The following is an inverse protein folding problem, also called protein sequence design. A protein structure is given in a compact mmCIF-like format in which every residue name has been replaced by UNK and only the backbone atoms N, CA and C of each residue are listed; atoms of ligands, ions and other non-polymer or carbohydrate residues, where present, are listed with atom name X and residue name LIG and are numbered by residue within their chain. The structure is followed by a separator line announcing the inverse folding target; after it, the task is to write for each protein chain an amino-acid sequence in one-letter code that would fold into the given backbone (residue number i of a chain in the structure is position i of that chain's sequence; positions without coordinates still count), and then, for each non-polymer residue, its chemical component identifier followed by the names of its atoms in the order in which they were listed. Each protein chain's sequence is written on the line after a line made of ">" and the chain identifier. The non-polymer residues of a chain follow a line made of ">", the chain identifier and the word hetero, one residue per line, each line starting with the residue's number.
data_IF_256372558688
#
_entry.id   IF_256372558688
#
_cell.length_a   1.000
_cell.length_b   1.000
_cell.length_c   1.000
_cell.angle_alpha   90.00
_cell.angle_beta   90.00
_cell.angle_gamma   90.00
#
_symmetry.space_group_name_H-M   'P 1'
#
loop_
_entity.id
_entity.type
_entity.pdbx_description
1 polymer ?
#
# COMPACT_ATOMS: atom_id res chain seq x y z
N UNK A 1 30.07 -47.59 -74.53
CA UNK A 1 29.08 -46.30 -73.98
C UNK A 1 28.47 -47.56 -72.88
N UNK A 2 28.46 -47.14 -71.41
CA UNK A 2 27.39 -47.44 -70.62
C UNK A 2 26.10 -47.23 -70.61
N UNK A 3 24.94 -47.71 -70.62
CA UNK A 3 24.06 -47.11 -69.86
C UNK A 3 24.15 -46.36 -68.46
N UNK A 4 23.44 -45.18 -68.00
CA UNK A 4 23.63 -44.84 -66.75
C UNK A 4 22.15 -45.01 -66.28
N UNK A 5 22.37 -45.55 -65.06
CA UNK A 5 21.20 -45.90 -64.21
C UNK A 5 20.66 -44.57 -63.50
N UNK A 6 19.35 -44.18 -63.31
CA UNK A 6 18.88 -43.07 -62.67
C UNK A 6 18.36 -43.57 -61.56
N UNK A 7 19.09 -42.82 -60.67
CA UNK A 7 18.60 -43.25 -58.77
C UNK A 7 17.56 -42.36 -58.45
N UNK A 8 16.50 -42.71 -57.73
CA UNK A 8 15.57 -41.56 -57.39
C UNK A 8 15.94 -40.72 -55.90
N UNK A 9 15.78 -39.42 -56.24
CA UNK A 9 16.08 -38.65 -54.93
C UNK A 9 15.12 -38.91 -53.83
N UNK A 10 15.37 -39.79 -52.86
CA UNK A 10 14.64 -39.43 -51.84
C UNK A 10 14.91 -38.31 -50.89
N UNK A 11 14.15 -37.37 -51.36
CA UNK A 11 14.32 -35.65 -50.20
C UNK A 11 13.19 -36.38 -48.98
N UNK A 12 14.66 -36.91 -48.24
CA UNK A 12 13.95 -36.59 -46.65
C UNK A 12 13.55 -35.19 -46.34
N UNK A 13 12.42 -35.22 -46.10
CA UNK A 13 12.29 -33.86 -45.30
C UNK A 13 12.05 -34.48 -44.08
N UNK A 14 13.16 -33.58 -43.45
CA UNK A 14 13.61 -32.91 -41.91
C UNK A 14 12.01 -32.42 -41.17
N UNK A 15 11.09 -33.18 -40.75
CA UNK A 15 10.41 -32.17 -39.81
C UNK A 15 10.75 -31.98 -38.44
N UNK A 16 12.12 -30.83 -38.60
CA UNK A 16 12.03 -30.52 -37.41
C UNK A 16 10.81 -30.20 -36.52
N UNK A 17 10.65 -30.90 -35.49
CA UNK A 17 9.24 -30.18 -34.62
C UNK A 17 10.29 -29.17 -33.50
N UNK A 18 10.55 -28.32 -33.91
CA UNK A 18 10.59 -27.14 -33.07
C UNK A 18 9.43 -27.22 -31.81
N UNK A 19 9.58 -27.55 -30.91
CA UNK A 19 8.60 -27.09 -29.89
C UNK A 19 8.88 -25.56 -30.08
N UNK A 20 7.46 -24.90 -30.42
CA UNK A 20 7.35 -23.52 -30.05
C UNK A 20 7.69 -22.99 -28.76
N UNK A 21 8.33 -22.11 -29.20
CA UNK A 21 8.91 -21.45 -27.78
C UNK A 21 7.73 -20.73 -27.37
N UNK A 22 7.45 -20.70 -25.85
CA UNK A 22 6.85 -20.08 -25.15
C UNK A 22 6.63 -18.35 -25.29
N UNK A 23 5.76 -17.30 -25.77
CA UNK A 23 5.85 -16.27 -26.17
C UNK A 23 5.51 -15.42 -24.61
N UNK A 24 5.89 -15.97 -23.62
CA UNK A 24 5.65 -15.47 -22.22
C UNK A 24 7.20 -14.93 -21.97
N UNK A 25 7.37 -13.34 -22.26
CA UNK A 25 8.17 -12.08 -21.40
C UNK A 25 8.28 -11.81 -20.63
N UNK A 26 9.13 -11.81 -19.53
CA UNK A 26 9.23 -10.86 -18.45
C UNK A 26 9.62 -9.57 -18.59
N UNK A 27 9.23 -8.67 -18.24
CA UNK A 27 9.33 -7.17 -18.60
C UNK A 27 10.41 -6.74 -17.51
N UNK A 28 11.75 -5.93 -17.95
CA UNK A 28 12.92 -5.89 -17.15
C UNK A 28 12.30 -4.55 -16.04
N UNK A 29 11.51 -3.18 -16.53
CA UNK A 29 11.24 -2.36 -15.37
C UNK A 29 10.15 -2.36 -14.82
N UNK A 30 9.66 -3.37 -14.10
CA UNK A 30 8.33 -3.60 -13.47
C UNK A 30 8.25 -3.03 -12.08
N UNK A 31 7.48 -2.15 -11.96
CA UNK A 31 7.10 -2.00 -10.32
C UNK A 31 6.16 -3.04 -9.34
N UNK A 32 6.23 -3.94 -9.34
CA UNK A 32 5.86 -5.09 -9.00
C UNK A 32 7.11 -5.76 -8.26
N UNK A 33 6.95 -6.61 -7.71
CA UNK A 33 8.05 -7.30 -6.87
C UNK A 33 7.97 -8.79 -7.45
N UNK A 34 6.48 -9.62 -7.82
CA UNK A 34 6.01 -10.74 -7.98
C UNK A 34 6.68 -10.61 -10.04
N UNK A 35 6.48 -9.82 -10.76
CA UNK A 35 7.01 -9.06 -11.75
C UNK A 35 5.71 -8.99 -12.79
N UNK A 36 6.56 -8.55 -14.09
CA UNK A 36 5.50 -8.15 -15.19
C UNK A 36 5.65 -9.14 -16.02
N UNK A 37 4.75 -9.61 -17.18
CA UNK A 37 4.98 -10.60 -18.13
C UNK A 37 3.86 -10.28 -19.02
N UNK A 38 4.55 -9.86 -20.33
CA UNK A 38 3.83 -9.49 -21.49
C UNK A 38 3.56 -11.31 -22.45
N UNK A 39 2.42 -11.53 -22.40
CA UNK A 39 2.30 -12.63 -23.04
C UNK A 39 1.67 -12.40 -24.64
N UNK A 40 2.42 -12.57 -25.94
CA UNK A 40 2.38 -12.06 -26.75
C UNK A 40 1.84 -13.27 -28.03
N UNK A 41 1.60 -13.03 -28.97
CA UNK A 41 1.67 -13.99 -30.56
C UNK A 41 0.20 -15.36 -30.08
N UNK A 42 0.40 -16.05 -31.35
CA UNK A 42 -0.13 -17.30 -30.51
C UNK A 42 -0.24 -18.26 -29.48
N UNK A 43 -1.25 -18.46 -28.69
CA UNK A 43 -1.16 -19.04 -27.67
C UNK A 43 -1.05 -20.72 -27.85
N UNK A 44 -0.27 -21.54 -26.90
CA UNK A 44 -0.09 -22.59 -27.00
C UNK A 44 0.45 -23.24 -25.86
N UNK A 45 0.68 -24.76 -25.17
CA UNK A 45 0.28 -25.32 -24.39
C UNK A 45 2.00 -25.01 -23.96
N UNK A 46 2.92 -24.62 -24.54
CA UNK A 46 4.38 -24.36 -24.23
C UNK A 46 3.61 -22.91 -23.04
N UNK A 47 3.25 -21.70 -23.87
CA UNK A 47 2.63 -20.46 -22.69
C UNK A 47 2.31 -21.16 -21.61
N UNK A 48 1.13 -22.07 -21.58
CA UNK A 48 0.18 -22.49 -20.63
C UNK A 48 1.11 -23.12 -19.37
N UNK A 49 2.67 -23.88 -19.78
CA UNK A 49 3.55 -24.35 -19.25
C UNK A 49 4.20 -23.38 -18.38
N UNK A 50 5.01 -22.68 -19.24
CA UNK A 50 5.74 -21.16 -18.85
C UNK A 50 5.50 -20.46 -17.16
N UNK A 51 3.98 -20.60 -17.79
CA UNK A 51 2.81 -19.60 -16.80
C UNK A 51 2.85 -20.37 -15.11
N UNK A 52 2.57 -21.90 -15.17
CA UNK A 52 2.57 -22.72 -14.71
C UNK A 52 3.81 -22.42 -13.81
N UNK A 53 5.25 -22.50 -14.29
CA UNK A 53 6.58 -22.32 -13.59
C UNK A 53 6.70 -20.83 -13.21
N UNK A 54 6.42 -19.88 -13.83
CA UNK A 54 5.86 -18.52 -13.29
C UNK A 54 4.92 -18.83 -11.59
N UNK A 55 3.71 -19.17 -11.85
CA UNK A 55 2.87 -20.20 -10.59
C UNK A 55 3.74 -20.44 -9.51
N UNK A 56 4.57 -21.27 -9.99
CA UNK A 56 5.21 -22.23 -8.90
C UNK A 56 6.27 -21.42 -8.27
N UNK A 57 7.28 -20.64 -8.86
CA UNK A 57 7.63 -19.80 -8.46
C UNK A 57 7.45 -18.67 -7.27
N UNK A 58 6.02 -18.27 -7.62
CA UNK A 58 5.59 -17.53 -6.93
C UNK A 58 5.12 -17.73 -5.47
N UNK A 59 4.23 -19.34 -5.61
CA UNK A 59 3.59 -20.23 -4.92
C UNK A 59 4.49 -20.02 -3.17
N UNK A 60 3.82 -19.52 -2.20
CA UNK A 60 4.20 -19.41 -0.86
C UNK A 60 4.88 -17.86 -0.69
N UNK A 61 5.35 -17.37 -1.25
CA UNK A 61 6.11 -16.24 -1.39
C UNK A 61 5.28 -14.93 -0.78
N UNK A 62 5.11 -14.10 0.05
CA UNK A 62 4.55 -12.63 0.56
C UNK A 62 4.83 -11.60 -0.56
N UNK A 63 5.04 -11.87 -2.01
CA UNK A 63 5.33 -11.10 -2.53
C UNK A 63 3.67 -10.16 -3.28
N UNK A 64 3.97 -8.95 -3.81
CA UNK A 64 2.60 -8.06 -4.17
C UNK A 64 2.35 -8.86 -5.71
N UNK A 65 1.04 -8.48 -6.23
CA UNK A 65 0.39 -9.50 -7.59
C UNK A 65 1.32 -9.19 -8.61
N UNK A 66 1.74 -9.78 -9.46
CA UNK A 66 1.81 -9.89 -10.63
C UNK A 66 1.03 -9.40 -11.66
N UNK A 67 1.19 -8.54 -12.59
CA UNK A 67 0.63 -7.80 -13.77
C UNK A 67 1.16 -8.89 -15.01
N UNK A 68 0.10 -9.05 -15.80
CA UNK A 68 0.55 -9.81 -16.49
C UNK A 68 -0.57 -8.95 -18.50
N UNK A 69 0.25 -8.35 -19.40
CA UNK A 69 -0.35 -7.54 -20.30
C UNK A 69 -0.37 -8.56 -21.86
N UNK A 70 -1.46 -8.21 -21.83
CA UNK A 70 -1.99 -9.35 -23.37
C UNK A 70 -1.52 -8.80 -24.75
N UNK A 71 -1.13 -9.21 -25.81
CA UNK A 71 -1.15 -9.01 -27.19
C UNK A 71 -0.83 -9.99 -28.21
N UNK A 72 -2.73 -10.78 -28.39
CA UNK A 72 -2.19 -12.30 -28.70
C UNK A 72 -3.62 -11.67 -29.81
N UNK A 73 -3.37 -12.60 -30.61
CA UNK A 73 -4.86 -13.16 -31.54
C UNK A 73 -5.78 -14.43 -31.22
N UNK A 74 -5.09 -14.70 -30.46
CA UNK A 74 -5.51 -16.27 -30.03
C UNK A 74 -4.65 -17.22 -29.89
N UNK A 75 -5.31 -18.20 -29.98
CA UNK A 75 -4.16 -19.81 -30.33
C UNK A 75 -5.09 -20.92 -29.47
N UNK A 76 -4.82 -22.12 -29.24
CA UNK A 76 -5.29 -23.30 -28.47
C UNK A 76 -5.95 -22.80 -27.72
N UNK A 77 -7.52 -23.10 -27.47
CA UNK A 77 -8.49 -22.66 -26.45
C UNK A 77 -7.94 -23.62 -25.09
N UNK A 78 -7.98 -24.82 -24.71
CA UNK A 78 -7.57 -25.83 -23.88
C UNK A 78 -6.13 -25.08 -23.09
N UNK A 79 -4.77 -24.53 -23.91
CA UNK A 79 -4.22 -23.79 -23.34
C UNK A 79 -4.55 -22.48 -22.72
N UNK A 80 -5.25 -22.01 -23.60
CA UNK A 80 -6.10 -20.35 -22.93
C UNK A 80 -6.72 -20.73 -21.76
N UNK A 81 -7.57 -21.93 -21.49
CA UNK A 81 -8.32 -22.08 -20.43
C UNK A 81 -7.21 -22.33 -19.36
N UNK A 82 -6.38 -23.55 -19.53
CA UNK A 82 -4.81 -23.66 -18.45
C UNK A 82 -4.39 -22.26 -17.92
N UNK A 83 -3.97 -21.81 -18.91
CA UNK A 83 -3.33 -20.60 -18.60
C UNK A 83 -4.03 -19.52 -17.74
N UNK A 84 -5.38 -19.00 -18.40
CA UNK A 84 -6.33 -18.63 -17.47
C UNK A 84 -6.46 -18.97 -15.72
N UNK A 85 -6.55 -20.22 -15.75
CA UNK A 85 -6.60 -20.83 -14.29
C UNK A 85 -5.44 -20.57 -13.57
N UNK A 86 -4.13 -20.48 -13.98
CA UNK A 86 -2.57 -20.43 -13.49
C UNK A 86 -2.75 -18.74 -13.51
N UNK A 87 -3.24 -17.98 -14.21
CA UNK A 87 -3.05 -16.27 -13.98
C UNK A 87 -4.14 -16.05 -12.74
N UNK A 88 -5.11 -16.89 -12.55
CA UNK A 88 -5.83 -16.75 -11.56
C UNK A 88 -5.63 -17.07 -10.25
N UNK A 89 -4.67 -18.05 -10.40
CA UNK A 89 -4.39 -18.85 -9.03
C UNK A 89 -3.07 -17.69 -8.23
N UNK A 90 -2.58 -17.07 -9.35
CA UNK A 90 -1.46 -16.00 -9.14
C UNK A 90 -2.19 -14.79 -8.75
N UNK A 91 -3.53 -14.99 -8.57
CA UNK A 91 -4.49 -13.76 -8.44
C UNK A 91 -3.66 -12.50 -8.87
N UNK A 92 -3.29 -12.74 -10.15
CA UNK A 92 -2.61 -11.57 -11.00
C UNK A 92 -3.58 -10.32 -11.61
N UNK A 93 -3.37 -9.35 -11.91
CA UNK A 93 -3.65 -8.15 -12.68
C UNK A 93 -3.55 -8.76 -14.12
N UNK A 94 -4.48 -8.42 -14.90
CA UNK A 94 -4.21 -8.56 -16.54
C UNK A 94 -4.95 -7.09 -16.88
N UNK A 95 -3.96 -7.05 -18.05
CA UNK A 95 -4.09 -5.66 -19.09
C UNK A 95 -4.17 -5.79 -20.35
N UNK A 96 -4.84 -5.12 -20.70
CA UNK A 96 -4.20 -4.90 -22.47
C UNK A 96 -4.54 -3.31 -23.06
N UNK A 97 -3.65 -3.38 -22.79
CA UNK A 97 -2.63 -1.91 -23.04
C UNK A 97 -3.05 -1.33 -24.58
N UNK A 98 -3.63 -0.13 -24.38
CA UNK A 98 -3.81 0.97 -25.50
C UNK A 98 -2.84 0.37 -26.84
N UNK A 99 -3.50 0.22 -28.22
CA UNK A 99 -2.41 0.07 -29.39
C UNK A 99 -2.32 -1.85 -29.48
N UNK A 100 -2.75 -2.77 -28.43
CA UNK A 100 -2.68 -3.96 -27.95
C UNK A 100 -3.44 -4.90 -28.81
N UNK A 101 -3.60 -6.24 -28.45
CA UNK A 101 -4.93 -6.72 -28.75
C UNK A 101 -5.22 -8.48 -28.14
N UNK A 102 -6.59 -8.31 -27.75
CA UNK A 102 -6.34 -9.74 -27.11
C UNK A 102 -7.88 -10.58 -27.94
N UNK A 103 -7.76 -11.01 -28.59
CA UNK A 103 -8.50 -11.82 -29.21
C UNK A 103 -8.75 -13.60 -29.63
N UNK A 104 -9.92 -14.01 -29.78
CA UNK A 104 -10.25 -15.04 -29.33
C UNK A 104 -9.76 -16.18 -28.76
N UNK A 105 -9.30 -16.72 -28.14
CA UNK A 105 -9.03 -17.48 -26.78
C UNK A 105 -8.00 -16.61 -25.77
N UNK A 106 -7.32 -15.94 -26.65
CA UNK A 106 -6.77 -14.80 -25.60
C UNK A 106 -7.80 -14.68 -24.13
N UNK A 107 -9.26 -13.82 -24.54
CA UNK A 107 -10.19 -13.66 -23.71
C UNK A 107 -10.22 -14.66 -22.65
N UNK A 108 -9.63 -16.04 -23.27
CA UNK A 108 -9.37 -17.02 -21.26
C UNK A 108 -8.70 -16.46 -20.61
N UNK A 109 -7.61 -15.81 -20.91
CA UNK A 109 -6.14 -15.55 -20.12
C UNK A 109 -6.82 -14.33 -19.41
N UNK A 110 -7.26 -13.10 -20.53
CA UNK A 110 -8.16 -12.06 -19.43
C UNK A 110 -9.12 -12.45 -18.62
N UNK A 111 -9.80 -13.38 -18.76
CA UNK A 111 -10.59 -13.47 -17.77
C UNK A 111 -10.02 -14.56 -16.58
N UNK A 112 -9.29 -15.11 -16.81
CA UNK A 112 -8.44 -15.37 -15.57
C UNK A 112 -7.81 -14.07 -14.31
N UNK A 113 -7.78 -13.08 -14.88
CA UNK A 113 -7.25 -11.76 -13.92
C UNK A 113 -8.05 -11.64 -12.95
N UNK A 114 -7.65 -11.51 -12.01
CA UNK A 114 -8.34 -10.70 -10.76
C UNK A 114 -9.31 -9.05 -10.91
N UNK A 115 -7.63 -8.70 -11.53
CA UNK A 115 -8.21 -7.18 -11.78
C UNK A 115 -7.86 -7.61 -13.30
N UNK A 116 -8.60 -6.86 -13.92
CA UNK A 116 -8.98 -6.70 -15.33
C UNK A 116 -8.89 -5.47 -16.00
N UNK A 117 -7.69 -4.98 -16.83
CA UNK A 117 -7.67 -3.52 -17.02
C UNK A 117 -8.02 -3.48 -18.81
N UNK A 118 -8.78 -3.06 -19.57
CA UNK A 118 -8.76 -3.00 -20.98
C UNK A 118 -8.89 -1.60 -21.58
N UNK A 119 -7.51 -0.90 -21.93
CA UNK A 119 -7.61 -0.04 -22.77
C UNK A 119 -7.13 -0.58 -24.39
N UNK A 120 -6.76 -1.45 -24.78
CA UNK A 120 -6.93 -1.83 -26.48
C UNK A 120 -8.11 -2.56 -26.75
N UNK A 121 -8.06 -3.50 -27.88
CA UNK A 121 -9.42 -4.11 -28.71
C UNK A 121 -9.34 -5.68 -27.61
N UNK A 122 -10.44 -5.94 -27.58
CA UNK A 122 -10.99 -7.61 -26.86
C UNK A 122 -11.76 -7.73 -28.16
N UNK A 123 -11.32 -8.54 -28.72
CA UNK A 123 -12.45 -9.28 -30.40
C UNK A 123 -12.47 -11.21 -29.94
N UNK A 124 -14.00 -11.18 -30.17
CA UNK A 124 -14.47 -12.38 -29.72
C UNK A 124 -14.94 -13.06 -31.21
N UNK A 125 -14.77 -14.60 -31.18
CA UNK A 125 -15.24 -15.45 -32.45
C UNK A 125 -15.61 -16.99 -31.94
N UNK A 126 -16.56 -17.71 -32.59
CA UNK A 126 -16.31 -18.99 -32.14
C UNK A 126 -14.80 -19.93 -32.00
N UNK A 127 -14.70 -19.91 -30.82
CA UNK A 127 -13.98 -21.48 -30.80
C UNK A 127 -14.20 -22.35 -32.10
N UNK A 128 -12.57 -23.12 -32.45
CA UNK A 128 -12.81 -23.85 -33.71
C UNK A 128 -11.61 -25.13 -33.09
N UNK A 129 -12.23 -26.18 -33.79
CA UNK A 129 -10.97 -27.42 -33.54
C UNK A 129 -9.93 -27.06 -34.90
N UNK A 130 -8.78 -26.94 -34.54
CA UNK A 130 -7.51 -27.13 -35.53
C UNK A 130 -7.24 -28.19 -36.39
N UNK A 131 -7.68 -29.24 -36.16
CA UNK A 131 -7.20 -30.50 -36.38
C UNK A 131 -7.31 -30.72 -37.97
N UNK A 132 -6.72 -31.07 -38.55
CA UNK A 132 -6.71 -31.73 -39.90
C UNK A 132 -7.74 -33.18 -40.61
N UNK A 133 -8.41 -33.26 -41.02
CA UNK A 133 -8.77 -34.48 -41.22
C UNK A 133 -10.99 -34.76 -41.21
N UNK A 134 -11.43 -35.62 -41.47
CA UNK A 134 -12.55 -35.56 -41.77
C UNK A 134 -12.83 -36.07 -40.29
N UNK A 135 -13.97 -35.29 -39.43
CA UNK A 135 -14.70 -35.58 -38.20
C UNK A 135 -16.09 -36.15 -38.78
N UNK A 136 -16.18 -37.03 -38.45
CA UNK A 136 -18.22 -37.36 -38.66
C UNK A 136 -19.01 -36.43 -37.70
N UNK A 137 -19.94 -36.05 -38.04
CA UNK A 137 -21.19 -35.39 -37.47
C UNK A 137 -21.03 -35.89 -36.02
N UNK A 138 -21.37 -36.61 -35.78
CA UNK A 138 -21.47 -37.49 -33.98
C UNK A 138 -20.22 -36.80 -33.28
N UNK A 139 -18.77 -37.14 -33.75
CA UNK A 139 -17.33 -36.47 -33.29
C UNK A 139 -17.47 -34.52 -33.36
N UNK A 140 -18.11 -34.19 -34.46
CA UNK A 140 -17.90 -32.72 -34.36
C UNK A 140 -19.01 -32.10 -33.27
N UNK A 141 -20.19 -32.53 -33.00
CA UNK A 141 -21.25 -32.67 -32.18
C UNK A 141 -20.51 -32.83 -30.99
N UNK A 142 -19.79 -33.93 -30.63
CA UNK A 142 -19.36 -34.21 -29.27
C UNK A 142 -18.22 -33.15 -28.74
N UNK A 143 -17.37 -32.71 -30.15
CA UNK A 143 -16.07 -31.56 -29.73
C UNK A 143 -16.73 -30.64 -29.54
N UNK A 144 -17.76 -30.29 -30.34
CA UNK A 144 -18.73 -28.52 -29.96
C UNK A 144 -19.37 -28.59 -28.58
N UNK A 145 -19.65 -29.63 -27.91
CA UNK A 145 -20.44 -29.70 -26.64
C UNK A 145 -19.45 -29.65 -25.62
N UNK A 146 -18.05 -30.63 -25.92
CA UNK A 146 -17.12 -30.29 -24.86
C UNK A 146 -16.35 -29.38 -24.67
N UNK A 147 -16.18 -28.43 -26.02
CA UNK A 147 -15.86 -27.27 -25.68
C UNK A 147 -16.86 -26.23 -25.03
N UNK A 148 -18.14 -26.14 -25.50
CA UNK A 148 -18.99 -25.19 -24.27
C UNK A 148 -18.79 -25.78 -23.42
N UNK A 149 -19.26 -26.99 -22.66
CA UNK A 149 -19.16 -27.47 -21.48
C UNK A 149 -17.48 -26.76 -20.36
N UNK A 150 -16.92 -27.22 -21.18
CA UNK A 150 -15.47 -26.88 -20.55
C UNK A 150 -15.40 -25.09 -20.73
N UNK A 151 -15.41 -24.30 -21.57
CA UNK A 151 -15.41 -22.92 -21.17
C UNK A 151 -16.20 -22.40 -20.41
N UNK A 152 -17.79 -22.71 -20.59
CA UNK A 152 -18.80 -22.02 -19.29
C UNK A 152 -18.72 -22.79 -17.94
N UNK A 153 -18.41 -24.04 -17.68
CA UNK A 153 -17.25 -24.20 -16.29
C UNK A 153 -16.05 -23.30 -16.16
N UNK A 154 -15.44 -23.40 -16.83
CA UNK A 154 -14.17 -21.83 -16.65
C UNK A 154 -14.61 -20.72 -16.60
N UNK A 155 -15.23 -19.91 -17.31
CA UNK A 155 -15.89 -18.90 -16.82
C UNK A 155 -16.58 -18.81 -15.65
N UNK A 156 -17.44 -19.77 -14.91
CA UNK A 156 -17.72 -19.64 -13.90
C UNK A 156 -17.08 -20.17 -12.96
N UNK A 157 -15.59 -20.54 -13.26
CA UNK A 157 -14.80 -20.49 -12.09
C UNK A 157 -14.36 -19.50 -11.52
N UNK A 158 -14.23 -18.94 -12.98
CA UNK A 158 -13.62 -17.39 -13.02
C UNK A 158 -14.51 -16.32 -12.41
N UNK A 159 -15.42 -16.35 -11.78
CA UNK A 159 -16.94 -15.65 -11.79
C UNK A 159 -16.80 -14.49 -12.86
N UNK A 160 -17.48 -15.10 -13.83
CA UNK A 160 -17.87 -14.12 -15.23
C UNK A 160 -18.97 -14.95 -15.44
N UNK A 161 -20.17 -14.34 -16.65
CA UNK A 161 -21.31 -14.59 -17.29
C UNK A 161 -21.11 -15.56 -18.43
N UNK A 162 -21.43 -16.93 -18.23
CA UNK A 162 -21.90 -18.13 -19.45
C UNK A 162 -22.28 -17.17 -20.53
N UNK A 163 -22.70 -15.99 -20.74
CA UNK A 163 -23.27 -15.16 -21.95
C UNK A 163 -22.18 -14.89 -22.80
N UNK A 164 -20.87 -14.70 -22.30
CA UNK A 164 -19.60 -14.21 -23.05
C UNK A 164 -19.62 -15.69 -24.09
N UNK A 165 -19.69 -16.86 -23.58
CA UNK A 165 -19.74 -17.91 -24.48
C UNK A 165 -20.97 -18.01 -25.80
N UNK A 166 -21.84 -17.43 -25.34
CA UNK A 166 -23.01 -17.58 -25.89
C UNK A 166 -22.96 -16.76 -27.36
N UNK A 167 -22.08 -15.57 -26.74
CA UNK A 167 -21.55 -14.24 -27.64
C UNK A 167 -21.15 -14.91 -28.58
N UNK A 168 -19.70 -15.62 -28.49
CA UNK A 168 -18.90 -16.08 -29.02
C UNK A 168 -19.18 -17.16 -30.34
N UNK A 169 -20.07 -17.79 -29.57
CA UNK A 169 -20.50 -18.84 -30.65
C UNK A 169 -21.79 -18.22 -32.01
N UNK A 170 -21.82 -16.92 -31.90
CA UNK A 170 -22.48 -16.39 -32.94
C UNK A 170 -22.10 -15.83 -33.83
N UNK A 171 -20.27 -15.47 -33.33
CA UNK A 171 -19.79 -14.98 -34.66
C UNK A 171 -19.00 -16.10 -35.01
N UNK A 172 -18.91 -15.81 -36.61
CA UNK A 172 -18.25 -17.09 -36.88
C UNK A 172 -16.62 -16.98 -36.82
N UNK A 173 -15.85 -18.33 -37.21
CA UNK A 173 -14.07 -18.22 -36.76
C UNK A 173 -13.62 -17.34 -37.93
N UNK A 174 -14.21 -17.38 -38.95
CA UNK A 174 -13.60 -16.26 -39.76
C UNK A 174 -13.87 -14.69 -39.73
N UNK A 175 -14.19 -14.59 -38.90
CA UNK A 175 -15.01 -12.46 -38.14
C UNK A 175 -14.51 -12.73 -37.01
N UNK A 176 -14.31 -11.52 -36.70
CA UNK A 176 -13.83 -10.75 -35.05
C UNK A 176 -15.12 -9.75 -35.08
N UNK A 177 -15.82 -10.38 -34.11
CA UNK A 177 -16.24 -9.05 -33.20
C UNK A 177 -16.07 -8.79 -32.35
N UNK A 178 -15.57 -7.29 -31.91
CA UNK A 178 -14.91 -6.30 -31.19
C UNK A 178 -15.91 -5.93 -30.24
N UNK A 179 -15.46 -6.51 -29.13
CA UNK A 179 -16.44 -6.12 -27.57
C UNK A 179 -15.99 -4.64 -27.44
N UNK A 180 -17.46 -3.27 -26.88
CA UNK A 180 -17.45 -2.01 -26.49
C UNK A 180 -16.80 -1.94 -25.06
N UNK A 181 -16.69 -1.38 -24.53
CA UNK A 181 -16.69 -0.65 -23.18
C UNK A 181 -18.19 -1.59 -22.29
N UNK A 182 -19.00 -0.86 -22.75
CA UNK A 182 -20.50 -1.56 -21.97
C UNK A 182 -20.43 -3.62 -21.79
N UNK A 183 -19.98 -4.03 -22.99
CA UNK A 183 -19.96 -5.66 -23.12
C UNK A 183 -18.88 -5.50 -22.34
N UNK A 184 -17.72 -5.43 -22.20
CA UNK A 184 -16.60 -5.54 -21.58
C UNK A 184 -17.08 -5.78 -20.01
N UNK A 185 -17.51 -4.62 -19.40
CA UNK A 185 -18.27 -4.82 -18.24
C UNK A 185 -19.41 -6.26 -18.05
N UNK A 186 -20.21 -5.75 -19.07
CA UNK A 186 -21.22 -6.41 -19.63
C UNK A 186 -20.50 -8.04 -18.58
N UNK A 187 -19.95 -8.52 -19.44
CA UNK A 187 -18.98 -9.84 -19.10
C UNK A 187 -18.26 -9.91 -18.32
N UNK A 188 -17.62 -8.97 -17.35
CA UNK A 188 -16.62 -9.23 -16.48
C UNK A 188 -15.19 -8.94 -16.86
N UNK A 189 -14.96 -8.72 -18.40
CA UNK A 189 -13.73 -8.53 -18.53
C UNK A 189 -13.09 -7.43 -18.38
N UNK A 190 -13.79 -6.51 -17.79
CA UNK A 190 -12.73 -4.73 -17.50
C UNK A 190 -13.47 -4.59 -16.02
N UNK A 191 -13.23 -5.20 -15.47
CA UNK A 191 -13.82 -4.67 -14.07
C UNK A 191 -12.62 -5.80 -13.04
N UNK A 192 -12.92 -5.59 -11.71
CA UNK A 192 -12.39 -6.10 -10.21
C UNK A 192 -13.20 -7.17 -10.31
N UNK A 193 -13.18 -8.72 -10.17
CA UNK A 193 -13.39 -10.10 -9.79
C UNK A 193 -14.09 -9.83 -8.39
N UNK A 194 -14.92 -10.14 -8.56
CA UNK A 194 -16.00 -10.18 -6.99
C UNK A 194 -15.97 -10.25 -6.21
N UNK A 195 -14.95 -11.53 -5.67
CA UNK A 195 -14.95 -11.98 -4.96
C UNK A 195 -13.12 -11.56 -4.11
N UNK A 196 -12.56 -10.77 -5.42
CA UNK A 196 -11.29 -9.77 -4.82
C UNK A 196 -11.68 -8.70 -4.60
N UNK A 197 -12.91 -8.20 -5.09
CA UNK A 197 -13.76 -6.79 -4.20
C UNK A 197 -14.30 -7.08 -3.09
N UNK A 198 -14.49 -8.30 -2.31
CA UNK A 198 -15.25 -8.38 -1.06
C UNK A 198 -14.33 -8.91 -0.48
N UNK A 199 -12.87 -9.17 -0.62
CA UNK A 199 -11.57 -9.54 0.15
C UNK A 199 -11.22 -8.36 0.63
N UNK A 200 -10.98 -7.47 -0.76
CA UNK A 200 -10.46 -6.06 -0.45
C UNK A 200 -11.25 -5.11 0.53
N UNK A 201 -12.63 -5.46 0.47
CA UNK A 201 -13.43 -4.58 1.21
C UNK A 201 -13.39 -5.07 2.52
N UNK A 202 -13.27 -6.43 2.83
CA UNK A 202 -13.10 -6.68 4.25
C UNK A 202 -11.99 -6.27 5.14
N UNK A 203 -10.41 -6.54 4.29
CA UNK A 203 -9.09 -5.99 4.77
C UNK A 203 -9.40 -4.38 4.85
N UNK A 204 -10.27 -3.63 3.92
CA UNK A 204 -10.30 -2.23 4.12
C UNK A 204 -10.99 -1.85 5.22
N UNK A 205 -12.30 -2.55 5.44
CA UNK A 205 -13.28 -2.64 6.81
C UNK A 205 -11.96 -2.91 8.44
N UNK A 206 -11.24 -3.70 8.10
CA UNK A 206 -10.55 -3.95 9.74
C UNK A 206 -9.46 -3.21 9.73
N UNK A 207 -8.65 -2.60 8.33
CA UNK A 207 -7.60 -1.38 8.27
C UNK A 207 -8.71 -0.16 9.49
N UNK A 208 -9.61 0.00 8.94
CA UNK A 208 -9.98 1.63 9.40
C UNK A 208 -10.99 0.95 10.90
N UNK A 209 -10.86 0.00 11.20
CA UNK A 209 -11.85 -0.37 12.62
C UNK A 209 -13.61 -0.11 12.70
N UNK A 210 -13.59 -0.23 11.48
CA UNK A 210 -15.23 -0.24 11.13
C UNK A 210 -15.74 -1.68 10.83
N UNK A 211 -17.14 -1.47 10.74
CA UNK A 211 -18.13 -3.18 10.01
C UNK A 211 -17.79 -3.00 8.97
N UNK A 212 -17.90 -4.13 7.97
CA UNK A 212 -18.23 -3.84 6.45
C UNK A 212 -18.96 -3.38 6.17
N UNK A 213 -20.31 -3.27 6.69
CA UNK A 213 -21.30 -2.46 5.92
C UNK A 213 -21.44 -0.93 6.42
N UNK A 214 -20.26 -0.55 6.74
CA UNK A 214 -20.34 0.61 7.33
C UNK A 214 -18.94 0.84 6.02
N UNK A 215 -17.69 0.06 5.91
CA UNK A 215 -16.66 0.44 4.82
C UNK A 215 -17.87 0.71 3.35
N UNK A 216 -18.93 -0.45 3.29
CA UNK A 216 -19.41 -0.18 1.95
C UNK A 216 -20.26 0.88 1.64
N UNK A 217 -21.12 1.69 3.03
CA UNK A 217 -20.89 2.98 2.83
C UNK A 217 -20.43 4.17 2.94
N UNK A 218 -19.40 4.08 3.45
CA UNK A 218 -17.95 4.56 3.17
C UNK A 218 -17.17 4.89 1.89
N UNK A 219 -17.71 3.73 0.98
CA UNK A 219 -16.83 3.57 -0.19
C UNK A 219 -17.87 4.18 -1.07
N UNK A 220 -19.05 4.17 -1.33
CA UNK A 220 -20.23 4.77 -2.11
C UNK A 220 -20.28 6.42 -1.89
N UNK A 221 -19.32 6.76 -0.18
CA UNK A 221 -19.30 7.72 -0.91
C UNK A 221 -18.07 8.61 -1.28
N UNK A 222 -16.89 8.01 -1.32
CA UNK A 222 -15.81 7.92 -2.00
C UNK A 222 -15.71 7.90 -3.49
N UNK A 223 -16.49 7.53 -4.20
CA UNK A 223 -16.98 7.49 -5.39
C UNK A 223 -16.97 9.09 -5.70
N UNK A 224 -17.52 9.77 -4.91
CA UNK A 224 -17.17 11.16 -5.14
C UNK A 224 -16.33 12.25 -4.92
N UNK A 225 -15.46 11.40 -4.57
CA UNK A 225 -13.98 12.17 -4.84
C UNK A 225 -13.73 12.59 -5.86
N UNK A 226 -12.51 13.68 -5.65
CA UNK A 226 -12.11 14.46 -6.83
C UNK A 226 -11.32 13.56 -7.47
N UNK A 227 -11.69 13.54 -8.86
CA UNK A 227 -10.50 13.07 -9.39
C UNK A 227 -9.14 13.75 -9.99
N UNK A 228 -8.97 14.43 -9.09
CA UNK A 228 -7.40 15.30 -8.92
C UNK A 228 -6.36 14.51 -8.14
N UNK A 229 -5.28 13.94 -8.41
CA UNK A 229 -4.33 12.98 -7.66
C UNK A 229 -3.91 13.24 -6.74
N UNK A 230 -3.36 14.58 -6.10
CA UNK A 230 -3.03 15.17 -4.42
C UNK A 230 -4.33 15.44 -4.01
N UNK A 231 -5.35 15.44 -4.18
CA UNK A 231 -6.71 15.64 -3.29
C UNK A 231 -7.41 14.24 -3.49
N UNK A 232 -7.04 13.45 -4.47
CA UNK A 232 -7.60 12.49 -4.08
C UNK A 232 -7.54 11.32 -3.03
N UNK A 233 -6.07 11.06 -2.80
CA UNK A 233 -6.05 9.95 -1.79
C UNK A 233 -6.49 10.81 -0.58
N UNK A 234 -6.28 12.35 -0.16
CA UNK A 234 -6.51 12.62 0.88
C UNK A 234 -8.25 12.95 1.02
N UNK A 235 -8.71 12.78 0.01
CA UNK A 235 -10.44 12.79 -0.07
C UNK A 235 -10.47 11.50 0.71
N UNK A 236 -10.05 10.13 -0.21
CA UNK A 236 -10.63 8.74 0.15
C UNK A 236 -10.07 8.56 2.09
N UNK A 237 -9.04 8.95 2.12
CA UNK A 237 -8.32 8.86 3.25
C UNK A 237 -9.43 9.52 4.44
N UNK A 238 -9.80 10.45 4.19
CA UNK A 238 -10.94 11.81 5.06
C UNK A 238 -12.39 10.77 4.69
N UNK A 239 -12.74 10.09 3.88
CA UNK A 239 -14.04 9.90 3.49
C UNK A 239 -14.05 8.22 4.62
N UNK A 240 -12.86 7.48 4.17
CA UNK A 240 -12.89 6.32 5.26
C UNK A 240 -12.44 6.41 6.56
N UNK A 241 -11.99 7.75 7.06
CA UNK A 241 -12.41 7.95 8.56
C UNK A 241 -13.54 8.42 9.07
N UNK A 242 -14.35 9.47 8.22
CA UNK A 242 -14.95 10.12 9.06
C UNK A 242 -16.44 9.96 8.49
N UNK A 243 -17.00 9.23 7.10
CA UNK A 243 -18.27 8.78 6.49
C UNK A 243 -18.50 10.09 5.52
N UNK A 244 -17.64 11.22 5.53
CA UNK A 244 -18.57 12.06 4.23
C UNK A 244 -17.19 12.72 3.61
N UNK A 245 -17.64 13.58 2.89
CA UNK A 245 -16.88 14.29 1.50
C UNK A 245 -16.11 15.35 2.34
N UNK A 246 -14.87 15.83 1.84
CA UNK A 246 -14.33 16.83 2.99
C UNK A 246 -14.91 18.49 2.30
N UNK A 247 -15.55 18.54 1.21
CA UNK A 247 -16.60 19.34 0.72
C UNK A 247 -17.86 19.38 2.03
N UNK A 248 -18.43 18.13 2.03
CA UNK A 248 -19.47 18.29 2.74
C UNK A 248 -18.84 17.72 4.19
N UNK A 249 -18.21 19.19 4.95
CA UNK A 249 -17.64 19.53 6.02
C UNK A 249 -19.28 19.35 6.98
N UNK A 250 -19.64 18.23 7.48
CA UNK A 250 -20.80 18.22 8.26
C UNK A 250 -21.35 19.92 8.85
N UNK A 251 -22.54 19.96 8.55
CA UNK A 251 -22.54 21.65 9.66
C UNK A 251 -22.73 20.55 10.73
N UNK A 252 -21.88 20.36 11.48
CA UNK A 252 -22.27 20.09 12.79
C UNK A 252 -22.13 20.73 13.69
N UNK A 253 -23.77 20.33 14.10
CA UNK A 253 -25.15 21.10 14.55
C UNK A 253 -24.58 21.92 15.60
N UNK A 254 -25.09 23.11 15.55
CA UNK A 254 -24.58 23.72 16.60
C UNK A 254 -24.74 23.68 17.76
N UNK A 255 -25.74 23.37 17.76
CA UNK A 255 -25.65 22.79 19.36
C UNK A 255 -24.72 21.22 19.88
N UNK A 256 -24.48 20.24 18.88
CA UNK A 256 -23.28 19.59 19.28
C UNK A 256 -21.95 20.13 19.18
N UNK A 257 -21.89 21.12 18.44
CA UNK A 257 -20.60 21.86 18.62
C UNK A 257 -20.09 22.45 19.99
N UNK A 258 -21.42 22.45 21.09
CA UNK A 258 -21.80 23.26 21.99
C UNK A 258 -21.33 22.30 23.16
N UNK A 259 -21.91 21.69 23.05
CA UNK A 259 -21.70 20.23 23.70
C UNK A 259 -20.33 19.76 23.52
N UNK A 260 -19.56 18.67 23.05
CA UNK A 260 -18.51 19.26 22.80
C UNK A 260 -17.46 20.35 23.20
N UNK A 261 -17.56 21.24 22.63
CA UNK A 261 -16.72 22.24 23.26
C UNK A 261 -16.44 22.82 25.06
N UNK A 262 -18.01 22.30 25.52
CA UNK A 262 -17.72 22.49 27.50
C UNK A 262 -17.40 20.93 27.42
N UNK A 263 -17.44 19.89 26.78
CA UNK A 263 -16.57 18.50 27.84
C UNK A 263 -15.07 18.48 27.05
N UNK A 264 -14.60 19.55 26.09
CA UNK A 264 -13.02 19.39 26.08
C UNK A 264 -12.70 20.63 27.02
N UNK A 265 -13.24 21.54 27.60
CA UNK A 265 -13.20 22.56 28.15
C UNK A 265 -13.08 21.79 29.94
N UNK A 266 -14.24 20.97 30.37
CA UNK A 266 -14.16 20.11 31.56
C UNK A 266 -12.95 18.76 31.37
N UNK A 267 -12.88 18.31 30.34
CA UNK A 267 -11.79 17.04 29.97
C UNK A 267 -11.35 17.19 28.64
N UNK A 268 -10.00 18.25 29.05
CA UNK A 268 -8.98 17.82 27.39
C UNK A 268 -8.64 16.53 26.80
N UNK A 269 -8.69 15.81 27.79
CA UNK A 269 -8.33 14.67 27.26
C UNK A 269 -9.33 13.68 25.96
N UNK A 270 -10.65 14.27 26.02
CA UNK A 270 -11.45 13.79 25.11
C UNK A 270 -11.41 14.06 23.89
N UNK A 271 -10.39 15.64 23.99
CA UNK A 271 -10.19 16.20 22.60
C UNK A 271 -9.28 15.22 21.97
N UNK A 272 -9.91 14.56 20.33
CA UNK A 272 -8.92 13.47 19.63
C UNK A 272 -7.88 14.38 19.29
N UNK A 273 -7.86 15.68 19.01
CA UNK A 273 -7.04 16.44 18.57
C UNK A 273 -5.85 17.30 19.25
N UNK A 274 -6.50 16.86 20.18
CA UNK A 274 -5.68 17.40 21.55
C UNK A 274 -4.72 17.15 22.18
N UNK A 275 -3.93 17.74 22.55
CA UNK A 275 -2.65 17.19 23.26
C UNK A 275 -2.81 16.04 23.97
N UNK A 276 -3.75 16.13 25.15
CA UNK A 276 -4.24 15.17 26.05
C UNK A 276 -5.05 14.28 25.45
N UNK A 277 -4.91 14.23 24.21
CA UNK A 277 -5.91 13.00 23.79
C UNK A 277 -5.55 11.50 24.64
N UNK A 278 -6.62 11.23 25.17
CA UNK A 278 -6.44 10.10 25.75
C UNK A 278 -7.43 8.92 25.02
N UNK A 279 -6.86 8.09 23.88
CA UNK A 279 -7.68 6.96 22.66
C UNK A 279 -8.75 6.25 23.36
N UNK A 280 -8.30 5.44 25.43
CA UNK A 280 -9.12 4.33 25.78
C UNK A 280 -10.52 5.35 26.69
N UNK A 281 -10.27 6.53 26.97
CA UNK A 281 -11.45 7.83 27.38
C UNK A 281 -12.75 7.79 26.27
N UNK A 282 -11.56 8.61 25.22
CA UNK A 282 -12.62 8.74 23.83
C UNK A 282 -13.57 7.50 23.62
N UNK A 283 -12.90 5.85 23.45
CA UNK A 283 -13.57 5.17 23.07
C UNK A 283 -14.40 4.51 23.83
N UNK A 284 -14.25 4.79 25.48
CA UNK A 284 -15.49 4.48 26.33
C UNK A 284 -16.57 5.47 26.16
N UNK A 285 -16.22 6.96 25.86
CA UNK A 285 -17.40 7.60 25.64
C UNK A 285 -18.32 7.51 24.93
N UNK A 286 -17.93 7.35 23.33
CA UNK A 286 -18.31 6.58 22.21
C UNK A 286 -18.86 5.25 22.86
N UNK A 287 -18.54 4.47 23.27
CA UNK A 287 -19.01 2.97 23.41
C UNK A 287 -20.51 3.73 24.24
N UNK A 288 -20.13 4.35 25.52
CA UNK A 288 -21.28 4.92 26.63
C UNK A 288 -22.29 5.80 25.74
N UNK A 289 -22.21 6.59 24.95
CA UNK A 289 -23.02 7.32 24.21
C UNK A 289 -23.70 6.59 23.28
N UNK A 290 -22.93 5.76 22.54
CA UNK A 290 -23.91 4.67 21.53
C UNK A 290 -25.45 4.08 22.30
N UNK A 291 -24.42 3.46 23.50
CA UNK A 291 -25.52 2.85 24.24
C UNK A 291 -26.88 2.89 25.12
N UNK A 292 -26.71 4.97 24.74
CA UNK A 292 -27.47 5.49 25.60
C UNK A 292 -28.35 6.18 24.72
N UNK A 293 -27.92 6.30 23.11
CA UNK A 293 -28.69 6.50 21.91
C UNK A 293 -29.68 5.39 21.84
N UNK A 294 -28.99 3.94 21.54
CA UNK A 294 -29.98 2.52 21.51
C UNK A 294 -31.15 2.83 22.56
N UNK A 295 -31.29 3.18 23.71
CA UNK A 295 -32.22 3.58 24.67
C UNK A 295 -33.22 4.64 24.33
N UNK A 296 -32.97 5.48 23.38
CA UNK A 296 -33.78 6.80 22.97
C UNK A 296 -32.94 7.97 22.95
N UNK A 297 -32.00 8.06 23.86
CA UNK A 297 -31.64 9.70 23.88
C UNK A 297 -31.17 10.18 23.34
N UNK A 298 -31.32 11.39 22.68
CA UNK A 298 -30.70 12.53 21.75
C UNK A 298 -29.28 12.47 21.88
N UNK A 299 -28.55 12.92 20.45
CA UNK A 299 -27.23 12.38 20.28
C UNK A 299 -26.12 13.19 21.37
N UNK A 300 -26.93 15.07 21.80
CA UNK A 300 -26.78 15.54 22.88
C UNK A 300 -26.64 15.23 23.86
N UNK A 301 -27.70 14.64 24.30
CA UNK A 301 -27.64 13.77 25.65
C UNK A 301 -26.76 12.73 26.23
N UNK A 302 -26.85 12.07 24.82
CA UNK A 302 -26.17 11.08 24.97
C UNK A 302 -24.42 11.22 25.30
N UNK A 303 -24.56 12.19 24.35
CA UNK A 303 -22.69 12.65 24.90
C UNK A 303 -22.50 13.47 26.50
N UNK A 304 -23.60 14.35 26.15
CA UNK A 304 -23.23 15.06 27.57
C UNK A 304 -23.10 13.98 29.14
N UNK A 305 -24.62 12.78 28.84
CA UNK A 305 -24.13 11.54 29.74
C UNK A 305 -22.71 10.81 29.65
N UNK A 306 -22.72 10.36 28.76
CA UNK A 306 -20.97 10.05 28.37
C UNK A 306 -19.97 9.95 28.76
N UNK A 307 -20.13 11.74 28.48
CA UNK A 307 -19.08 12.53 29.17
C UNK A 307 -18.77 12.62 30.67
N UNK A 308 -20.18 12.66 31.56
CA UNK A 308 -20.43 12.85 32.90
C UNK A 308 -20.00 11.78 33.19
N UNK A 309 -20.29 10.43 32.85
CA UNK A 309 -19.80 8.98 33.68
C UNK A 309 -18.48 8.79 33.46
N UNK A 310 -17.85 9.19 32.23
CA UNK A 310 -16.48 8.60 31.62
C UNK A 310 -15.32 9.65 32.47
N UNK A 311 -15.76 11.16 31.81
CA UNK A 311 -14.37 11.85 32.14
C UNK A 311 -14.01 11.80 33.73
N UNK A 312 -14.69 11.66 34.81
CA UNK A 312 -13.87 11.83 36.20
C UNK A 312 -12.84 10.32 36.57
N UNK A 313 -13.29 9.31 35.67
CA UNK A 313 -12.84 8.08 35.45
C UNK A 313 -11.02 8.07 34.85
N UNK A 314 -10.99 8.91 34.19
CA UNK A 314 -9.87 9.44 32.95
C UNK A 314 -9.08 10.62 33.71
N UNK A 315 -9.21 11.26 34.47
CA UNK A 315 -8.91 12.76 35.56
C UNK A 315 -7.80 12.60 35.74
N UNK A 316 -6.36 13.28 35.54
CA UNK A 316 -5.09 12.88 35.93
C UNK A 316 -4.74 11.46 35.60
N UNK A 317 -4.83 10.98 34.70
CA UNK A 317 -4.20 9.38 33.97
C UNK A 317 -3.50 9.97 32.81
N UNK A 318 -2.64 9.83 32.42
CA UNK A 318 -1.16 9.40 31.38
C UNK A 318 -2.18 9.70 30.16
N UNK A 319 -1.95 10.58 29.32
CA UNK A 319 -1.89 10.42 27.93
C UNK A 319 -1.72 8.83 27.04
N UNK A 320 -2.03 8.89 25.98
CA UNK A 320 -2.15 7.48 25.35
C UNK A 320 -0.23 8.22 24.73
N UNK A 321 0.76 6.81 24.02
CA UNK A 321 1.64 7.50 23.19
C UNK A 321 1.66 7.86 21.51
N UNK A 322 0.34 7.88 21.54
CA UNK A 322 0.23 9.03 19.89
C UNK A 322 -0.28 10.05 20.55
N UNK A 323 -0.78 10.53 21.97
CA UNK A 323 -1.06 11.99 22.55
C UNK A 323 -0.07 12.34 22.74
N UNK A 324 0.95 11.68 23.26
CA UNK A 324 2.38 11.86 24.08
C UNK A 324 3.11 12.81 22.93
N UNK A 325 3.19 11.79 21.69
CA UNK A 325 4.24 12.67 21.36
C UNK A 325 3.95 13.78 19.73
N UNK A 326 2.37 14.34 20.09
CA UNK A 326 2.14 15.33 19.59
C UNK A 326 2.21 16.14 20.51
N UNK A 327 2.01 16.02 21.88
CA UNK A 327 2.22 17.38 22.64
C UNK A 327 3.60 17.54 22.98
N UNK A 328 4.55 16.46 22.71
CA UNK A 328 5.91 16.44 23.01
C UNK A 328 6.48 17.45 21.92
N UNK A 329 6.00 17.18 20.54
CA UNK A 329 6.05 17.94 19.39
C UNK A 329 5.41 19.40 19.72
N UNK A 330 4.68 19.62 19.97
CA UNK A 330 4.42 20.57 19.68
C UNK A 330 5.29 22.11 20.96
N UNK A 331 5.45 21.21 22.02
CA UNK A 331 5.96 21.67 23.19
C UNK A 331 7.38 22.01 23.16
N UNK A 332 8.17 21.46 22.01
CA UNK A 332 9.48 21.88 21.99
C UNK A 332 9.38 22.77 21.01
N UNK A 333 8.61 22.30 19.68
CA UNK A 333 8.48 23.88 18.71
C UNK A 333 7.95 25.51 19.45
N UNK A 334 7.04 25.11 20.50
CA UNK A 334 6.83 26.40 21.47
C UNK A 334 8.24 27.01 22.04
N UNK A 335 8.75 25.93 22.53
CA UNK A 335 10.04 25.99 23.46
C UNK A 335 11.12 26.17 22.60
N UNK A 336 11.48 25.94 21.02
CA UNK A 336 12.44 26.73 20.50
C UNK A 336 11.86 28.04 19.60
N UNK A 337 10.81 28.38 19.70
CA UNK A 337 10.90 29.56 18.91
C UNK A 337 10.95 30.67 20.67
N UNK A 338 10.91 30.33 21.64
CA UNK A 338 10.88 30.90 22.46
C UNK A 338 12.42 31.28 23.40
N UNK A 339 13.25 30.51 23.05
CA UNK A 339 14.64 29.86 23.50
C UNK A 339 15.38 29.53 22.20
N UNK A 340 15.72 29.98 21.59
CA UNK A 340 15.89 29.18 20.46
C UNK A 340 17.82 28.55 20.84
N UNK A 341 18.46 28.86 21.07
CA UNK A 341 19.28 28.21 21.99
C UNK A 341 19.48 26.69 22.58
N UNK A 342 18.19 26.58 22.77
CA UNK A 342 17.61 25.02 23.79
C UNK A 342 17.33 24.12 21.85
N UNK A 343 17.65 25.05 20.78
CA UNK A 343 17.37 24.34 19.71
C UNK A 343 18.73 23.49 19.56
N UNK A 344 19.24 22.30 19.30
CA UNK A 344 20.44 21.66 18.81
C UNK A 344 20.78 21.42 17.72
N UNK A 345 20.02 21.92 16.95
CA UNK A 345 20.39 22.07 15.80
C UNK A 345 20.51 23.27 15.03
N UNK A 346 20.82 24.35 16.17
CA UNK A 346 21.20 25.66 15.98
C UNK A 346 22.59 26.36 16.20
N UNK A 347 23.08 27.06 15.44
CA UNK A 347 24.80 27.39 16.36
C UNK A 347 24.65 28.54 17.45
N UNK A 348 23.02 28.92 17.81
CA UNK A 348 23.40 29.62 18.87
C UNK A 348 23.18 28.09 20.51
N UNK A 349 23.21 27.18 20.03
CA UNK A 349 22.49 26.00 20.79
C UNK A 349 23.88 26.17 22.38
N UNK A 350 23.22 25.80 23.03
CA UNK A 350 23.46 26.30 24.29
C UNK A 350 23.31 24.80 25.57
N UNK A 351 24.09 23.84 25.62
CA UNK A 351 23.96 22.31 25.94
C UNK A 351 24.27 22.30 27.33
N UNK A 352 24.22 23.22 28.37
CA UNK A 352 24.17 23.93 29.57
C UNK A 352 22.69 23.57 29.58
N UNK A 353 21.98 24.71 29.02
CA UNK A 353 20.58 25.17 29.28
C UNK A 353 19.52 23.79 28.47
N UNK A 354 20.18 23.04 27.60
CA UNK A 354 19.54 21.42 27.49
C UNK A 354 19.44 20.23 28.35
N UNK A 355 20.65 20.53 29.21
CA UNK A 355 21.17 19.61 30.63
C UNK A 355 20.18 20.07 31.27
N UNK A 356 20.19 21.08 32.18
CA UNK A 356 19.16 21.54 33.02
C UNK A 356 17.91 21.26 32.83
N UNK A 357 17.29 21.49 31.34
CA UNK A 357 15.84 21.53 31.01
C UNK A 357 15.95 19.85 30.86
N UNK A 358 16.37 19.10 30.52
CA UNK A 358 16.33 17.17 30.94
C UNK A 358 16.52 17.04 32.42
N UNK A 359 17.05 17.89 33.36
CA UNK A 359 17.45 17.61 34.43
C UNK A 359 16.32 17.65 35.50
N UNK A 360 15.68 18.90 35.47
CA UNK A 360 14.16 19.42 35.63
C UNK A 360 13.11 18.63 35.24
N UNK A 361 12.90 18.34 34.53
CA UNK A 361 12.05 17.32 33.26
C UNK A 361 12.30 15.86 34.08
N UNK A 362 13.25 15.61 33.93
CA UNK A 362 13.37 14.39 34.82
C UNK A 362 13.07 14.36 36.06
N UNK A 363 13.04 15.33 36.77
CA UNK A 363 12.92 15.25 38.38
C UNK A 363 11.34 15.65 38.40
N UNK A 364 10.50 16.35 37.26
CA UNK A 364 8.95 15.99 37.38
C UNK A 364 8.60 15.09 37.27
N UNK A 365 9.37 14.39 36.06
CA UNK A 365 8.01 12.94 35.53
C UNK A 365 8.54 12.22 37.07
N UNK A 366 9.45 12.03 37.12
CA UNK A 366 9.88 11.07 38.50
C UNK A 366 8.41 11.39 39.85
N UNK A 367 7.91 12.83 39.85
CA UNK A 367 6.96 13.11 40.56
C UNK A 367 5.71 13.41 40.07
N UNK A 368 5.38 12.19 38.73
CA UNK A 368 3.99 11.91 37.94
C UNK A 368 3.67 12.50 37.06
N UNK A 369 4.46 13.98 36.63
CA UNK A 369 4.01 14.53 35.53
C UNK A 369 4.19 13.61 34.22
N UNK A 370 3.45 14.32 33.48
CA UNK A 370 3.17 13.85 31.86
C UNK A 370 4.54 14.37 31.08
N UNK A 371 5.25 13.87 30.46
CA UNK A 371 5.92 13.99 29.71
C UNK A 371 6.12 15.32 29.11
N UNK A 372 5.08 15.80 28.38
CA UNK A 372 4.92 17.22 27.59
C UNK A 372 4.55 18.28 28.72
N UNK A 373 3.97 18.28 29.82
CA UNK A 373 3.81 19.29 31.06
C UNK A 373 5.32 19.09 31.76
N UNK A 374 6.31 18.49 32.15
CA UNK A 374 7.39 18.23 32.22
C UNK A 374 8.55 19.19 31.67
N UNK A 375 8.49 18.78 30.54
CA UNK A 375 9.24 19.82 29.32
C UNK A 375 8.91 20.80 29.25
N UNK A 376 7.70 21.04 29.41
CA UNK A 376 7.22 23.02 29.42
C UNK A 376 7.33 23.20 30.36
N UNK A 377 6.98 22.89 32.20
CA UNK A 377 7.69 23.27 32.96
C UNK A 377 8.93 24.18 33.20
N UNK A 378 10.05 22.41 32.89
CA UNK A 378 11.77 22.58 32.56
C UNK A 378 11.70 23.56 31.94
N UNK A 379 11.39 23.81 30.37
CA UNK A 379 11.89 25.09 29.17
C UNK A 379 11.72 26.40 30.38
N UNK A 380 10.40 26.42 30.83
CA UNK A 380 9.72 27.64 31.45
C UNK A 380 10.70 28.29 32.66
N UNK A 381 11.55 26.92 33.64
CA UNK A 381 12.19 27.57 34.41
C UNK A 381 13.93 27.74 34.22
N UNK A 382 13.89 27.10 33.14
CA UNK A 382 15.69 26.92 32.84
C UNK A 382 15.69 28.32 31.58
N UNK A 383 15.05 28.58 30.29
CA UNK A 383 14.87 28.96 29.85
C UNK A 383 15.23 30.94 29.92
N UNK A 384 14.89 31.43 30.93
CA UNK A 384 14.88 32.66 31.70
C UNK A 384 16.36 32.90 32.11
N UNK A 385 17.12 32.12 32.64
CA UNK A 385 18.45 31.48 32.99
C UNK A 385 19.40 32.04 32.12
N UNK A 386 19.18 31.47 30.97
CA UNK A 386 20.24 31.52 29.82
C UNK A 386 20.23 32.24 28.59
N UNK A 387 18.71 33.09 28.85
CA UNK A 387 18.30 34.39 27.79
C UNK A 387 18.96 35.46 28.10
N UNK A 388 20.17 36.08 27.15
CA UNK A 388 21.29 36.88 26.71
C UNK A 388 22.92 36.57 27.44
N UNK A 389 22.73 35.15 27.63
CA UNK A 389 24.36 34.83 28.27
C UNK A 389 24.66 34.16 26.61
N UNK A 390 25.84 34.61 26.39
CA UNK A 390 26.43 34.09 25.18
C UNK A 390 26.91 33.03 25.31
N UNK A 391 26.31 32.32 24.37
CA UNK A 391 26.39 30.59 24.08
C UNK A 391 28.10 30.54 24.50
N UNK A 392 27.98 29.72 26.02
CA UNK A 392 29.25 29.46 26.23
C UNK A 392 30.35 28.47 25.17
N UNK A 393 31.04 28.97 24.56
CA UNK A 393 31.45 28.17 23.62
C UNK A 393 32.70 27.55 24.44
N UNK A 394 32.50 26.70 24.89
CA UNK A 394 32.78 25.43 25.98
C UNK A 394 33.74 24.70 25.27
N UNK A 395 34.76 24.03 24.55
CA UNK A 395 35.61 24.05 23.41
C UNK A 395 35.21 22.88 22.94
N UNK A 396 33.93 21.88 23.31
CA UNK A 396 33.41 20.46 22.88
C UNK A 396 32.52 20.96 21.58
N UNK A 397 31.62 22.20 21.20
CA UNK A 397 30.69 22.77 20.51
C UNK A 397 31.78 22.77 18.61
N UNK A 398 32.97 23.19 19.11
CA UNK A 398 34.41 23.68 17.63
C UNK A 398 34.42 21.85 17.73
N UNK A 399 34.75 21.45 18.36
CA UNK A 399 35.28 19.96 18.88
C UNK A 399 34.30 19.13 18.04
N UNK A 400 33.19 19.30 17.71
CA UNK A 400 32.26 18.28 17.38
C UNK A 400 31.57 18.79 16.24
N UNK A 401 31.59 19.60 16.01
CA UNK A 401 31.73 20.40 14.22
C UNK A 401 33.02 19.88 13.52
N UNK A 402 34.43 20.25 14.36
CA UNK A 402 35.48 19.11 13.50
C UNK A 402 35.25 17.76 13.23
N UNK A 403 34.77 16.86 14.52
CA UNK A 403 35.19 15.65 14.21
C UNK A 403 33.39 15.13 13.67
N UNK A 404 32.72 15.58 13.24
CA UNK A 404 31.69 15.55 12.08
C UNK A 404 31.83 15.76 10.94
N UNK A 405 32.65 16.68 10.63
CA UNK A 405 33.48 17.35 9.47
C UNK A 405 34.27 16.11 9.04
N UNK A 406 35.16 15.57 9.89
CA UNK A 406 35.91 14.33 9.69
C UNK A 406 35.41 13.12 8.96
N UNK A 407 34.26 12.67 10.20
CA UNK A 407 33.58 11.82 9.85
C UNK A 407 32.39 11.91 8.44
N UNK A 408 32.00 12.50 8.02
CA UNK A 408 31.55 12.58 6.72
C UNK A 408 32.37 12.62 5.45
N UNK A 409 34.14 13.24 5.59
CA UNK A 409 34.49 12.96 4.92
C UNK A 409 35.04 11.49 4.87
N UNK A 410 35.25 11.02 5.85
CA UNK A 410 35.39 9.49 5.53
C UNK A 410 34.15 8.61 5.41
N UNK A 411 33.38 8.56 5.77
CA UNK A 411 31.63 8.03 5.60
C UNK A 411 30.22 9.10 5.03
N UNK A 412 30.37 9.57 3.81
CA UNK A 412 29.65 10.24 3.44
C UNK A 412 28.46 9.75 3.58
N UNK A 413 27.91 8.70 3.47
CA UNK A 413 26.73 8.01 4.02
C UNK A 413 26.53 8.42 5.42
N UNK A 414 27.00 9.10 6.10
CA UNK A 414 26.72 9.33 7.89
C UNK A 414 26.16 11.18 7.63
N UNK A 415 26.41 11.61 6.18
CA UNK A 415 25.63 12.55 6.17
C UNK A 415 24.73 12.79 5.82
N UNK A 416 23.58 13.28 7.14
CA UNK A 416 21.83 12.99 6.97
C UNK A 416 21.15 14.44 5.36
N UNK A 417 22.32 14.91 5.15
CA UNK A 417 22.33 16.30 4.01
C UNK A 417 22.10 15.60 3.02
N UNK A 418 22.89 14.14 2.78
CA UNK A 418 23.25 13.80 1.17
C UNK A 418 21.88 12.97 0.85
N UNK A 419 21.88 12.90 -0.85
CA UNK A 419 20.97 12.15 -0.86
C UNK A 419 21.35 10.63 -1.14
N UNK A 420 22.94 10.85 -0.43
CA UNK A 420 23.77 8.75 -0.31
C UNK A 420 23.24 8.59 1.36
N UNK A 421 22.62 8.84 2.11
CA UNK A 421 22.09 8.98 3.38
C UNK A 421 22.02 8.02 3.93
N UNK A 422 22.87 7.00 4.47
CA UNK A 422 22.26 5.69 4.87
C UNK A 422 21.41 5.67 6.36
N UNK A 423 20.10 5.64 6.29
CA UNK A 423 19.24 5.83 8.04
C UNK A 423 19.89 4.71 8.70
N UNK A 424 19.61 3.67 8.31
CA UNK A 424 19.94 2.53 9.64
C UNK A 424 21.79 2.47 9.51
N UNK A 425 22.57 3.05 9.21
CA UNK A 425 23.93 3.11 9.36
C UNK A 425 23.90 5.04 10.56
N UNK A 426 23.58 6.01 10.17
CA UNK A 426 23.01 6.89 10.86
C UNK A 426 22.46 6.68 12.48
N UNK A 427 21.10 6.03 12.41
CA UNK A 427 20.57 5.19 13.76
C UNK A 427 21.51 4.98 14.63
N UNK A 428 22.12 3.67 13.97
CA UNK A 428 23.29 2.94 14.84
C UNK A 428 24.65 3.63 15.10
N UNK A 429 24.90 4.76 14.73
CA UNK A 429 25.83 5.71 15.17
C UNK A 429 25.47 6.65 15.79
N UNK A 430 24.00 7.13 16.14
CA UNK A 430 23.51 7.54 17.50
C UNK A 430 22.97 6.79 18.38
N UNK A 431 22.73 5.88 18.21
CA UNK A 431 22.77 4.70 19.17
C UNK A 431 23.76 4.45 20.21
N UNK A 432 24.77 4.23 19.32
CA UNK A 432 26.43 4.27 20.22
C UNK A 432 26.59 5.54 21.21
N UNK A 433 26.78 6.55 20.39
CA UNK A 433 26.83 7.58 20.65
C UNK A 433 25.94 7.69 21.84
N UNK A 434 24.99 7.47 22.06
CA UNK A 434 24.50 7.53 23.26
C UNK A 434 24.42 7.20 24.64
N UNK A 435 24.95 5.69 24.06
CA UNK A 435 25.32 4.80 25.12
C UNK A 435 26.63 5.31 25.91
N UNK A 436 27.58 5.93 24.82
CA UNK A 436 28.69 6.48 25.06
C UNK A 436 28.60 7.49 25.92
N UNK A 437 27.82 8.98 25.85
CA UNK A 437 27.47 9.31 26.34
C UNK A 437 26.77 9.25 27.50
N UNK A 438 26.22 8.45 28.17
CA UNK A 438 25.81 7.64 29.36
C UNK A 438 26.46 7.14 30.65
N UNK A 439 28.03 6.66 29.29
CA UNK A 439 29.19 6.01 30.41
C UNK A 439 29.86 7.87 30.70
N UNK A 440 29.55 8.65 30.29
CA UNK A 440 30.18 9.95 30.65
C UNK A 440 31.35 10.73 29.82
N UNK A 441 31.35 10.27 28.73
CA UNK A 441 32.12 10.65 27.52
C UNK A 441 31.65 11.80 27.34
N UNK A 442 32.20 12.51 26.71
CA UNK A 442 31.84 14.11 26.13
C UNK A 442 31.45 13.87 24.53
N UNK A 443 30.76 14.56 24.35
CA UNK A 443 30.02 14.64 22.85
C UNK A 443 30.62 14.39 22.08
N UNK A 444 32.18 15.20 21.75
CA UNK A 444 32.65 15.06 20.36
C UNK A 444 33.50 13.49 20.48
N UNK A 445 33.86 12.88 21.41
CA UNK A 445 34.82 11.73 21.93
C UNK A 445 33.75 10.67 21.74
N UNK A 446 32.53 10.66 22.12
CA UNK A 446 31.57 9.93 22.10
C UNK A 446 30.89 9.55 20.49
N UNK A 447 30.60 10.88 19.79
CA UNK A 447 30.10 10.55 18.46
C UNK A 447 31.87 9.89 17.41
N UNK A 448 33.09 10.75 17.70
CA UNK A 448 33.89 10.02 17.20
C UNK A 448 34.33 8.38 17.58
N UNK A 449 33.86 8.08 18.68
CA UNK A 449 34.26 6.14 18.57
C UNK A 449 32.74 5.96 17.71
N UNK A 450 31.67 6.49 17.98
CA UNK A 450 30.15 5.51 17.32
C UNK A 450 30.73 5.64 15.83
N UNK A 451 31.09 6.54 15.75
CA UNK A 451 31.31 6.30 14.00
C UNK A 451 32.79 5.73 13.28
N UNK A 452 33.45 5.54 14.07
CA UNK A 452 34.68 4.44 14.12
C UNK A 452 34.38 3.41 14.47
N UNK A 453 33.13 2.51 14.97
CA UNK A 453 33.00 1.96 14.83
C UNK A 453 31.65 1.33 14.12
N UNK A 454 30.92 2.48 13.74
CA UNK A 454 29.68 1.98 12.95
C UNK A 454 29.94 1.91 11.57
N UNK A 455 30.92 3.41 10.61
CA UNK A 455 30.96 3.48 9.47
C UNK A 455 32.07 2.25 8.71
N UNK A 456 32.84 1.65 9.10
CA UNK A 456 33.31 0.18 8.98
C UNK A 456 32.17 -0.66 8.32
N UNK A 457 31.42 -0.84 9.12
CA UNK A 457 30.33 -1.95 8.58
C UNK A 457 29.23 -1.43 7.79
N UNK A 458 29.26 -0.30 7.11
CA UNK A 458 27.75 -0.10 6.11
C UNK A 458 29.43 0.83 4.70
N UNK A 459 30.30 0.86 5.04
CA UNK A 459 31.14 1.21 3.96
C UNK A 459 30.95 0.16 2.99
N UNK A 460 30.82 -0.93 2.92
CA UNK A 460 30.81 -2.19 2.24
C UNK A 460 29.68 -2.23 0.78
#
# INVERSE_FOLDING_TARGET
>A
MKPRRLAPLFAALAFTSGAALADVTRVANCSTPAGCFLISGEITDADAAALAQISQFLDGRKLSRPTITLNSPGGVVDAAIAAGRTIRQMRAEVEVDSGSHCLSACVFLLAGGVRRSVYGTVGIHRPYTPQIGELDIQQAQENYRSTQDKVKAFLRDMNLSDQLYDAMVQVPSEQIRNLDFTELKYFGLNLTDPVEVEYIDSAGAAKYGISKAEYLKRKAVADKCPNVVETFDACLEYVFRTGYLPSQKPQRDSTINSVLAQAYREFPFLDVEGPDANQAAIDEVVKVRDALMAKGYSVTDAIHEAVRQVGPKYAGKAATTKGEFAALSTVLQEAYARYPFLDYERPDVNLAAIDEVVQVRNALMAQGYGAAEAIRAAVNQVGPKYAGKAATANGDGAALAAVLREAYARYPFLDYERPDANQAAIDEVLQVRNALMAQGYGAAEAIRAAVNQVGPKYAR
#
